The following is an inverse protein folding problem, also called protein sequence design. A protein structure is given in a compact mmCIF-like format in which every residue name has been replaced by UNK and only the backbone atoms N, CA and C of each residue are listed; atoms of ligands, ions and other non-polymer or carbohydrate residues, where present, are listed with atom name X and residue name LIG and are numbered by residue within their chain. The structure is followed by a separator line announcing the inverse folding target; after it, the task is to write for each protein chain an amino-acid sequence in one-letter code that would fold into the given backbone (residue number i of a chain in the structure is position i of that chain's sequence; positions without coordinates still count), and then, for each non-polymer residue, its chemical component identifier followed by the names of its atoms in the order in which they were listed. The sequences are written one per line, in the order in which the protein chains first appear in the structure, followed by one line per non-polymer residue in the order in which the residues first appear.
data_IF_292130290405
#
_entry.id   IF_292130290405
#
_cell.length_a   1.000
_cell.length_b   1.000
_cell.length_c   1.000
_cell.angle_alpha   90.00
_cell.angle_beta   90.00
_cell.angle_gamma   90.00
#
_symmetry.space_group_name_H-M   'P 1'
#
loop_
_entity.id
_entity.type
_entity.pdbx_description
1 polymer ?
#
# COMPACT_ATOMS: atom_id res chain seq x y z
N UNK A 1 9.86 -73.45 15.30
CA UNK A 1 8.72 -73.88 15.90
C UNK A 1 7.42 -72.83 16.05
N UNK A 2 6.40 -72.94 15.57
CA UNK A 2 5.43 -72.64 15.05
C UNK A 2 4.94 -72.16 16.52
N UNK A 3 3.85 -71.26 17.08
CA UNK A 3 2.91 -70.94 17.13
C UNK A 3 1.98 -69.50 16.76
N UNK A 4 0.55 -70.15 16.47
CA UNK A 4 -0.55 -69.49 15.99
C UNK A 4 -1.10 -68.45 16.69
N UNK A 5 -1.89 -67.88 16.16
CA UNK A 5 -2.65 -66.04 17.01
C UNK A 5 -3.96 -66.87 17.77
N UNK A 6 -4.00 -66.05 19.09
CA UNK A 6 -5.31 -65.87 19.34
C UNK A 6 -5.93 -64.85 19.23
N UNK A 7 -7.02 -65.32 18.47
CA UNK A 7 -8.55 -64.65 18.37
C UNK A 7 -9.41 -64.22 19.54
N UNK A 8 -9.80 -62.63 19.73
CA UNK A 8 -10.43 -62.34 20.74
C UNK A 8 -11.57 -61.69 20.21
N UNK A 9 -12.62 -62.20 20.65
CA UNK A 9 -14.09 -61.82 20.24
C UNK A 9 -14.52 -60.94 20.88
N UNK A 10 -14.67 -59.51 20.06
CA UNK A 10 -15.33 -58.33 20.57
C UNK A 10 -16.77 -58.23 20.02
N UNK A 11 -17.86 -58.12 21.63
CA UNK A 11 -19.06 -57.89 21.16
C UNK A 11 -19.37 -57.05 21.58
N UNK A 12 -19.90 -56.33 20.16
CA UNK A 12 -20.49 -54.73 19.80
C UNK A 12 -21.82 -54.91 20.33
N UNK A 13 -22.11 -54.14 21.38
CA UNK A 13 -23.58 -53.75 22.27
C UNK A 13 -24.01 -52.76 20.99
N UNK A 14 -24.78 -52.82 20.39
CA UNK A 14 -25.99 -52.08 19.66
C UNK A 14 -26.78 -51.21 20.92
N UNK A 15 -26.87 -49.75 20.87
CA UNK A 15 -27.81 -48.86 21.94
C UNK A 15 -28.02 -48.30 20.60
N UNK A 16 -29.84 -48.70 20.52
CA UNK A 16 -30.07 -47.50 19.96
C UNK A 16 -30.75 -46.13 20.39
N UNK A 17 -29.85 -45.04 19.63
CA UNK A 17 -30.13 -43.51 19.96
C UNK A 17 -31.43 -43.49 19.02
N UNK A 18 -32.61 -43.44 19.72
CA UNK A 18 -33.98 -42.64 18.93
C UNK A 18 -33.85 -40.99 18.32
N UNK A 19 -33.86 -40.94 17.27
CA UNK A 19 -33.37 -39.83 16.18
C UNK A 19 -34.76 -38.96 16.63
N UNK A 20 -35.54 -37.66 17.48
CA UNK A 20 -35.78 -37.33 17.42
C UNK A 20 -36.37 -36.57 15.85
N UNK A 21 -37.08 -36.64 15.03
CA UNK A 21 -37.05 -35.83 13.94
C UNK A 21 -37.72 -34.48 14.15
N UNK A 22 -37.20 -33.59 14.39
CA UNK A 22 -38.06 -32.44 14.40
C UNK A 22 -38.18 -31.99 12.51
N UNK A 23 -38.68 -31.94 11.64
CA UNK A 23 -39.54 -31.87 10.69
C UNK A 23 -39.47 -30.06 10.63
N UNK A 24 -38.45 -29.65 9.96
CA UNK A 24 -38.87 -28.00 9.90
C UNK A 24 -39.02 -28.14 8.34
N UNK A 25 -40.41 -27.67 8.27
CA UNK A 25 -40.67 -26.96 7.13
C UNK A 25 -39.86 -26.26 5.79
N UNK A 26 -39.57 -26.29 4.93
CA UNK A 26 -38.81 -25.40 3.85
C UNK A 26 -39.65 -24.16 3.29
N UNK A 27 -40.23 -23.26 4.37
CA UNK A 27 -41.07 -21.97 3.74
C UNK A 27 -39.53 -20.93 4.04
N UNK A 28 -39.78 -20.01 2.99
CA UNK A 28 -39.26 -18.63 2.98
C UNK A 28 -37.60 -18.50 3.14
N UNK A 29 -37.15 -18.82 2.08
CA UNK A 29 -35.79 -18.46 1.73
C UNK A 29 -36.04 -17.82 0.54
N UNK A 30 -37.23 -16.94 0.82
CA UNK A 30 -37.46 -15.82 -0.75
C UNK A 30 -36.45 -14.91 -0.18
N UNK A 31 -35.83 -14.59 -1.24
CA UNK A 31 -34.74 -12.90 -1.32
C UNK A 31 -35.65 -12.23 -0.92
N UNK A 32 -34.92 -11.34 0.33
CA UNK A 32 -34.98 -9.43 0.51
C UNK A 32 -34.58 -9.11 -0.21
N UNK A 33 -35.48 -9.02 -1.55
CA UNK A 33 -35.23 -7.63 -2.59
C UNK A 33 -36.37 -7.17 -1.40
N UNK A 34 -34.97 -5.51 -0.90
CA UNK A 34 -35.85 -4.48 0.15
C UNK A 34 -36.68 -4.07 -0.79
N UNK A 35 -38.20 -4.12 -0.01
CA UNK A 35 -38.89 -3.12 -0.84
C UNK A 35 -38.87 -1.43 0.23
N UNK A 36 -38.15 -0.95 -0.54
CA UNK A 36 -38.50 0.35 -0.03
C UNK A 36 -39.74 0.73 0.41
N UNK A 37 -39.74 0.99 1.87
CA UNK A 37 -40.57 1.27 2.76
C UNK A 37 -40.94 2.76 2.54
N UNK A 38 -42.22 3.32 1.91
CA UNK A 38 -42.26 5.00 1.62
C UNK A 38 -42.50 5.96 2.76
N UNK A 39 -42.13 5.21 3.85
CA UNK A 39 -42.75 5.93 5.26
C UNK A 39 -41.29 5.98 6.08
N UNK A 40 -40.29 5.39 5.47
CA UNK A 40 -39.44 5.64 6.38
C UNK A 40 -38.60 7.26 5.34
N UNK A 41 -38.45 8.20 6.33
CA UNK A 41 -37.64 9.44 5.71
C UNK A 41 -36.24 8.95 5.35
N UNK A 42 -36.12 9.02 3.88
CA UNK A 42 -34.73 8.47 3.56
C UNK A 42 -33.93 9.59 3.68
N UNK A 43 -32.78 9.79 4.75
CA UNK A 43 -31.90 10.56 5.31
C UNK A 43 -31.21 11.20 4.12
N UNK A 44 -31.44 12.29 3.29
CA UNK A 44 -30.92 12.64 2.00
C UNK A 44 -29.45 12.69 2.66
N UNK A 45 -28.47 12.02 2.56
CA UNK A 45 -27.19 12.44 2.45
C UNK A 45 -26.38 13.62 1.68
N UNK A 46 -26.42 14.51 2.69
CA UNK A 46 -25.63 15.62 2.31
C UNK A 46 -24.26 15.12 2.22
N UNK A 47 -23.96 15.91 0.83
CA UNK A 47 -22.51 15.85 0.34
C UNK A 47 -21.99 17.31 0.31
N UNK A 48 -20.62 17.23 1.24
CA UNK A 48 -19.84 18.35 1.02
C UNK A 48 -19.13 18.78 -0.25
N UNK A 49 -18.48 20.19 -0.23
CA UNK A 49 -18.00 20.65 -1.42
C UNK A 49 -16.84 19.11 -2.19
N UNK A 50 -16.20 18.29 -1.33
CA UNK A 50 -15.28 17.02 -1.59
C UNK A 50 -15.93 15.70 -2.46
N UNK A 51 -17.31 15.74 -1.97
CA UNK A 51 -18.11 14.92 -2.26
C UNK A 51 -18.08 13.65 -1.09
N UNK A 52 -17.93 14.23 0.05
CA UNK A 52 -17.80 13.13 1.16
C UNK A 52 -19.39 13.91 2.02
N UNK A 53 -19.68 12.80 2.31
CA UNK A 53 -20.60 13.17 3.49
C UNK A 53 -20.56 14.21 4.43
N UNK A 54 -21.85 15.04 4.85
CA UNK A 54 -21.72 15.90 5.81
C UNK A 54 -22.16 15.53 7.35
N UNK A 55 -21.51 15.38 8.39
CA UNK A 55 -21.80 15.01 9.75
C UNK A 55 -22.08 16.25 10.50
N UNK A 56 -23.11 15.96 11.25
CA UNK A 56 -23.46 16.78 12.71
C UNK A 56 -23.30 16.06 13.93
N UNK A 57 -22.05 16.41 14.52
CA UNK A 57 -21.51 15.97 15.76
C UNK A 57 -20.91 16.80 16.66
N UNK A 58 -21.20 15.81 17.80
CA UNK A 58 -20.93 16.60 19.22
C UNK A 58 -19.76 15.82 19.56
N UNK A 59 -18.62 16.28 19.41
CA UNK A 59 -17.02 15.43 19.58
C UNK A 59 -16.60 15.92 20.96
N UNK A 60 -16.75 17.23 21.35
CA UNK A 60 -16.58 18.03 22.57
C UNK A 60 -14.98 18.80 22.29
N UNK A 61 -15.28 19.11 21.28
CA UNK A 61 -14.06 19.34 20.45
C UNK A 61 -14.65 20.99 19.98
N UNK A 62 -13.98 22.02 19.61
CA UNK A 62 -14.20 23.61 19.24
C UNK A 62 -14.77 23.06 17.47
N UNK A 63 -15.61 23.57 16.70
CA UNK A 63 -15.93 23.27 15.66
C UNK A 63 -14.90 23.58 14.20
N UNK A 64 -13.65 24.33 14.30
CA UNK A 64 -12.91 24.84 13.74
C UNK A 64 -11.58 23.62 13.68
N UNK A 65 -11.42 23.25 14.87
CA UNK A 65 -10.50 21.49 15.34
C UNK A 65 -11.23 20.70 15.01
N UNK A 66 -12.78 20.40 15.51
CA UNK A 66 -13.07 19.27 14.46
C UNK A 66 -13.34 19.21 13.19
N UNK A 67 -13.26 20.12 12.68
CA UNK A 67 -13.24 20.45 11.01
C UNK A 67 -11.40 20.07 10.34
N UNK A 68 -10.52 20.67 11.02
CA UNK A 68 -8.94 20.49 10.54
C UNK A 68 -8.82 18.87 11.10
N UNK A 69 -9.56 18.12 11.96
CA UNK A 69 -8.97 16.65 12.44
C UNK A 69 -10.26 15.82 11.62
N UNK A 70 -10.94 15.88 11.15
CA UNK A 70 -11.98 15.42 10.43
C UNK A 70 -11.99 15.07 8.90
N UNK A 71 -11.14 16.51 8.09
CA UNK A 71 -10.82 16.52 6.81
C UNK A 71 -9.02 15.91 7.01
N UNK A 72 -8.23 16.07 7.90
CA UNK A 72 -6.86 16.13 7.31
C UNK A 72 -6.59 14.62 8.45
N UNK A 73 -6.97 14.17 9.76
CA UNK A 73 -6.60 13.32 9.76
C UNK A 73 -7.35 11.98 10.37
N UNK A 74 -8.93 12.01 10.01
CA UNK A 74 -9.42 10.93 10.26
C UNK A 74 -9.51 10.02 9.33
N UNK A 75 -9.31 10.21 8.24
CA UNK A 75 -8.70 8.92 7.34
C UNK A 75 -8.33 7.86 7.95
N UNK A 76 -7.17 8.30 8.44
CA UNK A 76 -6.41 7.09 9.37
C UNK A 76 -6.95 7.12 10.42
N UNK A 77 -6.92 8.13 11.48
CA UNK A 77 -7.59 8.67 13.08
C UNK A 77 -8.42 8.43 13.06
N UNK A 78 -9.61 7.50 12.75
CA UNK A 78 -10.88 7.50 12.84
C UNK A 78 -10.91 6.62 14.28
N UNK A 79 -12.30 6.46 14.50
CA UNK A 79 -12.46 5.56 15.83
C UNK A 79 -11.99 4.26 15.94
N UNK A 80 -12.14 3.31 14.61
CA UNK A 80 -11.11 1.57 14.42
C UNK A 80 -9.92 2.94 13.88
N UNK A 81 -8.91 2.89 13.79
CA UNK A 81 -7.54 3.35 13.25
C UNK A 81 -7.35 2.62 12.49
N UNK A 82 -6.66 2.94 11.09
CA UNK A 82 -6.74 2.30 10.05
C UNK A 82 -5.01 2.85 9.59
N UNK A 83 -4.09 1.82 8.84
CA UNK A 83 -2.85 2.38 8.65
C UNK A 83 -1.90 2.41 8.97
N UNK A 84 -1.78 1.57 10.56
CA UNK A 84 -1.01 1.91 11.35
C UNK A 84 -1.04 3.16 12.24
N UNK A 85 -2.11 3.91 12.12
CA UNK A 85 -2.48 4.75 12.77
C UNK A 85 -2.94 4.49 14.65
N UNK A 86 -1.78 5.26 15.44
CA UNK A 86 -1.55 4.84 16.69
C UNK A 86 -2.78 4.85 17.90
N UNK A 87 -3.51 5.83 17.38
CA UNK A 87 -4.51 6.60 18.12
C UNK A 87 -5.96 7.33 17.55
N UNK A 88 -7.00 7.06 17.53
CA UNK A 88 -8.26 8.29 17.35
C UNK A 88 -7.58 9.21 17.44
N UNK A 89 -8.28 10.07 16.71
CA UNK A 89 -8.11 11.84 16.85
C UNK A 89 -9.52 12.21 16.85
N UNK A 90 -10.71 11.66 17.22
CA UNK A 90 -12.38 11.81 17.07
C UNK A 90 -13.23 12.56 17.91
N UNK A 91 -12.57 12.63 19.10
CA UNK A 91 -13.53 13.26 20.40
C UNK A 91 -12.03 13.72 21.52
N UNK A 92 -12.91 15.29 21.88
CA UNK A 92 -12.02 15.02 22.61
C UNK A 92 -11.38 14.79 23.96
N UNK A 93 -12.32 13.43 24.19
CA UNK A 93 -11.39 12.47 25.42
C UNK A 93 -10.65 11.63 24.91
N UNK A 94 -10.50 11.32 23.40
CA UNK A 94 -9.35 11.07 22.68
C UNK A 94 -8.12 11.48 22.87
N UNK A 95 -8.49 12.70 22.50
CA UNK A 95 -6.67 14.04 22.77
C UNK A 95 -6.50 13.45 23.79
N UNK A 96 -7.04 13.52 24.99
CA UNK A 96 -6.89 13.65 26.46
C UNK A 96 -5.98 11.76 27.03
N UNK A 97 -6.21 10.72 25.67
CA UNK A 97 -5.94 9.82 26.46
C UNK A 97 -3.98 10.41 26.60
N UNK A 98 -3.57 9.04 27.20
CA UNK A 98 -1.88 9.10 27.21
C UNK A 98 -1.83 8.63 25.59
N UNK A 99 -0.16 8.81 25.31
CA UNK A 99 0.29 8.83 24.30
C UNK A 99 0.52 6.77 23.91
N UNK A 100 0.84 6.28 23.36
CA UNK A 100 1.49 4.97 23.21
C UNK A 100 2.52 4.26 23.49
N UNK A 101 2.69 3.61 23.67
CA UNK A 101 4.56 3.05 23.83
C UNK A 101 5.86 3.73 24.72
N UNK A 102 6.54 4.47 23.77
CA UNK A 102 7.50 5.30 24.74
C UNK A 102 6.85 6.65 25.00
N UNK A 103 5.81 6.97 24.27
CA UNK A 103 4.99 8.25 24.65
C UNK A 103 4.30 8.12 25.12
N UNK A 104 4.02 7.32 25.91
CA UNK A 104 2.70 7.14 27.46
C UNK A 104 2.82 8.46 28.45
N UNK A 105 4.08 9.13 28.77
CA UNK A 105 3.97 10.14 29.51
C UNK A 105 3.19 11.69 29.06
N UNK A 106 2.82 11.73 27.37
CA UNK A 106 2.63 13.18 26.93
C UNK A 106 1.16 12.62 26.67
N UNK A 107 -0.04 13.59 26.09
CA UNK A 107 -1.06 13.63 25.93
C UNK A 107 -1.29 13.44 24.48
N UNK A 108 -2.29 12.84 23.92
CA UNK A 108 -2.14 12.40 22.53
C UNK A 108 -2.11 13.87 21.85
N UNK A 109 -2.97 15.07 22.43
CA UNK A 109 -2.74 16.32 21.58
C UNK A 109 -1.65 16.72 21.65
N UNK A 110 -0.88 16.78 22.76
CA UNK A 110 0.82 17.13 23.18
C UNK A 110 1.41 16.54 21.53
N UNK A 111 1.53 15.51 21.54
CA UNK A 111 2.23 14.35 20.43
C UNK A 111 1.66 14.71 19.04
N UNK A 112 -0.07 15.67 18.86
CA UNK A 112 -0.38 16.06 17.45
C UNK A 112 0.46 17.52 17.46
N UNK A 113 0.31 18.24 18.29
CA UNK A 113 1.34 19.08 18.46
C UNK A 113 2.60 19.24 17.35
N UNK A 114 3.19 18.19 18.32
CA UNK A 114 4.79 17.76 17.62
C UNK A 114 4.66 17.22 16.41
N UNK A 115 4.26 16.17 16.07
CA UNK A 115 3.67 15.61 14.22
C UNK A 115 3.34 16.57 13.01
N UNK A 116 2.79 17.85 13.68
CA UNK A 116 2.23 18.60 12.35
C UNK A 116 3.19 19.38 12.61
N UNK A 117 4.01 19.42 12.89
CA UNK A 117 5.63 20.41 12.95
C UNK A 117 6.74 19.46 12.70
N UNK A 118 6.53 18.60 12.34
CA UNK A 118 7.88 17.97 12.69
C UNK A 118 8.36 17.33 10.95
N UNK A 119 9.21 18.23 10.60
CA UNK A 119 9.39 18.31 8.88
C UNK A 119 10.22 16.69 8.09
N UNK A 120 10.74 15.89 9.26
CA UNK A 120 11.32 15.11 8.98
C UNK A 120 10.35 13.69 8.89
N UNK A 121 8.90 13.35 9.31
CA UNK A 121 7.83 12.83 9.85
C UNK A 121 6.52 13.47 10.09
N UNK A 122 6.29 14.41 9.25
CA UNK A 122 5.16 15.22 9.21
C UNK A 122 4.00 14.28 8.78
N UNK A 123 2.41 15.16 9.70
CA UNK A 123 1.52 14.79 10.05
C UNK A 123 0.41 15.83 9.52
N UNK A 124 -0.51 15.51 8.58
CA UNK A 124 -1.04 14.27 7.75
C UNK A 124 0.44 13.93 6.69
N UNK A 125 1.05 12.82 6.84
CA UNK A 125 2.09 11.97 5.82
C UNK A 125 1.73 12.30 4.08
N UNK A 126 2.72 12.04 3.78
CA UNK A 126 2.69 12.71 1.91
C UNK A 126 1.96 10.91 1.92
N UNK A 127 0.73 11.16 0.44
CA UNK A 127 0.80 12.36 -0.61
C UNK A 127 0.05 12.82 -0.05
N UNK A 128 -0.67 12.88 1.22
CA UNK A 128 -1.58 13.76 1.72
C UNK A 128 -0.84 15.71 1.65
N UNK A 129 -2.04 16.40 1.62
CA UNK A 129 -1.44 17.25 1.62
C UNK A 129 -1.40 17.66 3.06
N UNK A 130 -0.11 19.14 3.39
CA UNK A 130 0.33 19.17 4.74
C UNK A 130 -1.14 20.44 5.21
N UNK A 131 -0.79 20.59 6.81
CA UNK A 131 -1.96 22.00 6.90
C UNK A 131 -1.51 23.01 6.29
N UNK A 132 -1.98 23.64 6.07
CA UNK A 132 -2.97 24.82 5.39
C UNK A 132 -2.12 26.00 6.98
N UNK A 133 -1.49 27.04 6.83
CA UNK A 133 -0.76 27.97 7.73
C UNK A 133 -2.19 28.18 8.75
N UNK A 134 -3.21 28.28 8.03
CA UNK A 134 -4.57 28.52 9.22
C UNK A 134 -5.09 27.28 9.70
N UNK A 135 -4.98 26.01 9.19
CA UNK A 135 -5.36 24.78 9.66
C UNK A 135 -4.11 24.73 10.92
N UNK A 136 -2.49 25.06 10.80
CA UNK A 136 -1.80 24.62 11.37
C UNK A 136 -1.78 25.88 12.93
N UNK A 137 -2.84 26.82 12.72
CA UNK A 137 -2.51 27.92 13.53
C UNK A 137 -3.84 27.59 14.48
N UNK A 138 -4.39 27.15 13.85
CA UNK A 138 -6.16 26.50 14.82
C UNK A 138 -5.90 25.43 15.77
N UNK A 139 -4.85 24.28 15.13
CA UNK A 139 -4.74 22.97 15.86
C UNK A 139 -3.77 23.66 17.26
N UNK A 140 -2.68 24.44 16.64
CA UNK A 140 -1.91 25.28 17.76
C UNK A 140 -2.04 25.62 19.02
N UNK A 141 -2.92 27.07 18.26
CA UNK A 141 -3.70 27.76 19.11
C UNK A 141 -4.28 27.14 19.77
N UNK A 142 -5.74 26.37 19.88
CA UNK A 142 -6.21 25.24 20.60
C UNK A 142 -5.38 24.44 21.77
N UNK A 143 -4.52 24.05 21.28
CA UNK A 143 -3.56 23.41 22.01
C UNK A 143 -2.58 24.10 22.71
N UNK A 144 -2.41 25.11 22.89
CA UNK A 144 -1.76 26.33 23.68
C UNK A 144 -2.69 27.18 24.78
N UNK A 145 -3.70 26.78 24.16
CA UNK A 145 -4.94 27.07 25.09
C UNK A 145 -5.39 26.04 25.89
N UNK A 146 -4.60 24.94 26.03
CA UNK A 146 -4.68 24.09 27.01
C UNK A 146 -5.69 22.50 26.79
N UNK A 147 -6.01 22.94 25.05
CA UNK A 147 -6.14 21.54 24.70
C UNK A 147 -8.12 21.39 25.04
N UNK A 148 -8.79 22.70 25.29
CA UNK A 148 -10.15 22.36 26.01
C UNK A 148 -11.19 22.00 25.28
N UNK A 149 -12.09 21.24 26.29
CA UNK A 149 -13.38 21.17 25.55
C UNK A 149 -14.51 22.45 25.45
N UNK A 150 -15.22 22.07 24.53
CA UNK A 150 -16.22 22.40 23.71
C UNK A 150 -17.44 21.90 23.78
N UNK A 151 -18.56 22.56 24.14
CA UNK A 151 -19.94 22.09 24.39
C UNK A 151 -20.80 22.14 22.72
N UNK A 152 -20.01 22.88 21.46
CA UNK A 152 -19.81 22.62 20.47
C UNK A 152 -20.99 21.94 19.70
N UNK A 153 -21.59 21.71 18.71
CA UNK A 153 -22.25 20.94 18.08
C UNK A 153 -22.05 20.79 16.60
N UNK A 154 -21.15 20.41 15.82
CA UNK A 154 -20.28 21.05 14.56
C UNK A 154 -20.93 19.80 13.78
N UNK A 155 -21.11 20.48 12.35
CA UNK A 155 -21.11 20.63 10.94
C UNK A 155 -20.17 20.01 10.16
N UNK A 156 -19.91 18.97 9.74
CA UNK A 156 -18.55 19.21 8.87
C UNK A 156 -18.27 18.00 7.97
N UNK A 157 -17.84 18.39 6.96
CA UNK A 157 -17.90 17.33 6.16
C UNK A 157 -16.63 16.28 6.53
N UNK A 158 -16.75 14.61 6.62
CA UNK A 158 -16.16 13.33 6.60
C UNK A 158 -15.12 13.36 5.86
N UNK A 159 -13.63 13.02 6.35
CA UNK A 159 -12.95 13.01 5.57
C UNK A 159 -13.29 11.35 5.00
N UNK A 160 -12.55 11.46 3.41
CA UNK A 160 -13.03 10.33 2.43
C UNK A 160 -12.30 9.11 2.94
N UNK A 161 -12.52 8.01 2.63
CA UNK A 161 -11.52 6.84 2.99
C UNK A 161 -10.02 6.96 2.39
N UNK A 162 -10.13 8.00 1.30
CA UNK A 162 -8.83 8.05 1.06
C UNK A 162 -8.26 7.70 -0.27
N UNK A 163 -9.08 6.61 -0.73
CA UNK A 163 -9.23 5.56 -2.25
C UNK A 163 -10.38 5.89 -2.44
N UNK A 164 -9.87 6.81 -4.03
CA UNK A 164 -11.17 6.53 -4.80
C UNK A 164 -11.59 5.59 -5.45
N UNK A 165 -12.73 5.02 -5.75
CA UNK A 165 -13.22 3.89 -6.63
C UNK A 165 -12.62 4.01 -7.67
N UNK A 166 -12.05 2.56 -8.44
CA UNK A 166 -11.88 2.65 -10.19
C UNK A 166 -12.88 3.08 -10.58
N UNK A 167 -12.23 3.61 -11.73
CA UNK A 167 -13.06 3.81 -13.19
C UNK A 167 -14.11 2.73 -13.49
N UNK A 168 -13.51 2.16 -13.25
CA UNK A 168 -14.25 0.10 -13.67
C UNK A 168 -14.97 -0.58 -12.77
N UNK A 169 -15.90 -1.59 -13.06
CA UNK A 169 -15.94 -2.35 -11.71
C UNK A 169 -14.76 -3.56 -12.30
N UNK A 170 -14.44 -4.15 -11.26
CA UNK A 170 -13.31 -4.64 -10.99
C UNK A 170 -14.12 -6.68 -11.40
N UNK A 171 -13.38 -7.32 -12.27
CA UNK A 171 -13.96 -8.29 -12.97
C UNK A 171 -12.63 -9.50 -12.15
N UNK A 172 -11.78 -9.36 -12.10
CA UNK A 172 -10.67 -10.23 -11.27
C UNK A 172 -10.28 -10.15 -9.90
N UNK A 173 -10.16 -10.70 -8.85
CA UNK A 173 -9.48 -10.97 -7.59
C UNK A 173 -8.63 -11.68 -7.24
N UNK A 174 -7.50 -11.19 -7.11
CA UNK A 174 -6.45 -11.73 -6.48
C UNK A 174 -6.48 -11.83 -4.61
N UNK A 175 -6.28 -12.97 -4.36
CA UNK A 175 -6.47 -13.06 -2.85
C UNK A 175 -5.81 -14.68 -2.62
N UNK A 176 -4.70 -14.71 -1.21
CA UNK A 176 -4.52 -15.92 -0.80
C UNK A 176 -5.74 -16.66 -0.84
N UNK A 177 -5.53 -18.32 -1.41
CA UNK A 177 -6.36 -19.61 -0.86
C UNK A 177 -7.00 -19.23 0.19
N UNK A 178 -5.95 -19.00 1.73
CA UNK A 178 -5.89 -19.48 3.13
C UNK A 178 -5.74 -18.25 3.71
N UNK A 179 -6.35 -17.59 4.64
CA UNK A 179 -6.14 -16.24 5.25
C UNK A 179 -4.78 -16.59 5.92
N UNK A 180 -4.05 -15.26 6.11
CA UNK A 180 -2.70 -15.64 6.70
C UNK A 180 -3.29 -15.45 8.81
N UNK A 181 -2.73 -15.48 9.04
CA UNK A 181 -2.96 -15.59 10.87
C UNK A 181 -1.73 -14.96 11.22
N UNK A 182 -1.80 -13.95 12.05
CA UNK A 182 -0.50 -13.63 13.08
C UNK A 182 -0.51 -13.89 14.06
N UNK A 183 0.66 -14.78 14.34
CA UNK A 183 1.52 -15.44 15.12
C UNK A 183 1.23 -15.05 16.74
N UNK A 184 1.15 -15.37 17.77
CA UNK A 184 1.51 -15.00 18.89
C UNK A 184 2.89 -14.67 19.01
N UNK A 185 3.94 -14.27 19.49
CA UNK A 185 5.54 -13.58 19.58
C UNK A 185 6.17 -13.55 18.22
N UNK A 186 5.33 -13.17 17.12
CA UNK A 186 5.69 -12.94 15.52
C UNK A 186 6.43 -11.76 16.23
N UNK A 187 7.67 -11.53 15.23
CA UNK A 187 8.13 -10.76 14.34
C UNK A 187 7.72 -9.47 14.26
N UNK A 188 8.70 -8.14 14.72
CA UNK A 188 7.90 -6.60 14.30
C UNK A 188 7.31 -6.83 13.02
N UNK A 189 8.24 -7.11 11.69
CA UNK A 189 7.88 -7.31 10.33
C UNK A 189 8.13 -8.68 10.11
N UNK A 190 6.57 -9.11 8.93
CA UNK A 190 6.61 -10.26 8.63
C UNK A 190 6.38 -9.86 6.89
N UNK A 191 7.10 -10.87 6.30
CA UNK A 191 6.95 -10.92 4.60
C UNK A 191 6.55 -12.31 4.18
N UNK A 192 5.01 -12.21 3.54
CA UNK A 192 4.64 -13.38 3.11
C UNK A 192 3.86 -13.58 2.10
N UNK A 193 4.34 -14.49 0.96
CA UNK A 193 3.92 -14.24 -0.10
C UNK A 193 3.17 -15.70 -0.99
N UNK A 194 2.29 -15.36 -1.65
CA UNK A 194 1.11 -16.33 -2.07
C UNK A 194 0.92 -16.59 -3.79
N UNK A 195 0.94 -17.66 -4.75
CA UNK A 195 0.57 -17.37 -5.85
C UNK A 195 -1.43 -17.72 -6.13
N UNK A 196 -1.24 -17.00 -7.26
CA UNK A 196 -2.47 -17.01 -8.33
C UNK A 196 -2.77 -17.37 -9.40
N UNK A 197 -2.80 -18.39 -9.72
CA UNK A 197 -3.09 -18.93 -11.21
C UNK A 197 -4.41 -18.86 -12.20
N UNK A 198 -3.95 -18.17 -13.12
CA UNK A 198 -5.37 -17.42 -14.02
C UNK A 198 -4.68 -18.22 -15.35
N UNK A 199 -5.98 -19.23 -15.77
CA UNK A 199 -6.23 -19.15 -16.58
C UNK A 199 -7.15 -19.13 -17.78
N UNK A 200 -6.53 -18.11 -18.87
CA UNK A 200 -7.03 -17.34 -19.66
C UNK A 200 -6.86 -18.26 -21.37
N UNK A 201 -8.36 -18.27 -21.77
CA UNK A 201 -8.35 -18.78 -23.31
C UNK A 201 -7.41 -17.52 -24.22
N UNK A 202 -7.15 -16.85 -23.77
CA UNK A 202 -6.99 -15.50 -25.05
C UNK A 202 -5.87 -14.69 -24.29
N UNK A 203 -5.19 -13.74 -25.01
CA UNK A 203 -4.52 -12.07 -24.13
C UNK A 203 -5.34 -11.53 -24.01
N UNK A 204 -5.21 -11.14 -22.70
CA UNK A 204 -6.18 -9.28 -21.86
C UNK A 204 -4.63 -8.73 -21.80
N UNK A 205 -5.82 -7.31 -21.42
CA UNK A 205 -4.71 -6.60 -21.03
C UNK A 205 -5.43 -6.29 -19.16
N UNK A 206 -4.86 -5.99 -18.22
CA UNK A 206 -4.60 -5.15 -17.01
C UNK A 206 -5.00 -4.23 -17.22
N UNK A 207 -6.37 -3.30 -17.22
CA UNK A 207 -6.48 -1.75 -17.67
C UNK A 207 -5.98 -0.88 -15.97
N UNK A 208 -6.31 -1.27 -14.89
CA UNK A 208 -6.66 -0.57 -13.22
C UNK A 208 -6.35 -2.20 -12.77
N UNK A 209 -6.15 -1.25 -11.09
CA UNK A 209 -5.67 -2.08 -10.22
C UNK A 209 -6.13 -1.32 -8.77
N UNK A 210 -6.95 -2.28 -8.13
CA UNK A 210 -7.29 -1.48 -6.58
C UNK A 210 -6.41 -2.34 -4.89
N UNK A 211 -5.70 -2.32 -4.63
CA UNK A 211 -5.80 -2.66 -3.18
C UNK A 211 -6.76 -2.94 -2.71
N UNK A 212 -7.13 -4.69 -2.35
CA UNK A 212 -8.11 -5.19 -1.39
C UNK A 212 -7.69 -5.37 -0.07
N UNK A 213 -7.81 -3.95 0.83
CA UNK A 213 -7.71 -4.18 2.22
C UNK A 213 -8.43 -5.00 3.20
N UNK A 214 -8.07 -6.15 4.08
CA UNK A 214 -9.09 -7.04 5.00
C UNK A 214 -8.52 -6.04 6.20
N UNK A 215 -7.41 -6.13 6.58
CA UNK A 215 -6.26 -5.87 8.29
C UNK A 215 -5.72 -4.74 8.06
N UNK A 216 -6.39 -3.53 8.25
CA UNK A 216 -5.62 -2.72 8.32
C UNK A 216 -4.86 -2.35 9.26
N UNK A 217 -4.86 -2.81 10.47
CA UNK A 217 -4.14 -3.45 11.59
C UNK A 217 -3.12 -3.95 11.81
N UNK A 218 -2.38 -4.77 10.50
CA UNK A 218 -1.48 -5.34 10.69
C UNK A 218 -0.85 -5.34 9.24
N UNK A 219 -1.95 -4.95 8.01
CA UNK A 219 -0.79 -4.80 6.68
C UNK A 219 -0.55 -3.69 6.84
N UNK A 220 0.87 -3.58 6.43
CA UNK A 220 1.95 -2.44 6.02
C UNK A 220 1.63 -2.06 4.53
N UNK A 221 2.18 -2.96 3.14
CA UNK A 221 2.17 -2.86 2.12
C UNK A 221 1.66 -4.15 1.39
N UNK A 222 1.22 -3.92 0.53
CA UNK A 222 1.13 -4.84 -0.93
C UNK A 222 1.96 -4.95 -2.11
N UNK A 223 2.92 -6.20 -2.54
CA UNK A 223 3.63 -5.98 -3.67
C UNK A 223 2.58 -7.00 -4.63
N UNK A 224 2.62 -6.23 -6.03
CA UNK A 224 2.09 -7.47 -7.19
C UNK A 224 3.18 -7.36 -7.84
N UNK A 225 3.14 -9.26 -8.58
CA UNK A 225 3.79 -9.68 -9.45
C UNK A 225 3.55 -10.35 -10.13
N UNK A 226 4.02 -10.60 -11.35
CA UNK A 226 4.22 -11.98 -12.28
C UNK A 226 5.35 -12.67 -12.20
N UNK A 227 4.94 -13.81 -12.38
CA UNK A 227 5.66 -14.68 -12.08
C UNK A 227 6.09 -16.00 -13.40
N UNK A 228 7.02 -16.89 -13.60
CA UNK A 228 7.63 -16.96 -14.70
C UNK A 228 6.70 -18.35 -15.08
N UNK A 229 6.44 -19.31 -13.33
CA UNK A 229 5.96 -20.24 -12.75
C UNK A 229 4.61 -19.96 -11.41
N UNK A 230 4.24 -20.98 -11.59
CA UNK A 230 3.24 -21.33 -10.28
C UNK A 230 3.85 -21.44 -9.27
N UNK A 231 3.15 -20.77 -7.87
CA UNK A 231 3.86 -20.45 -6.46
C UNK A 231 2.84 -20.82 -5.70
N UNK A 232 3.27 -21.61 -4.57
CA UNK A 232 2.21 -21.40 -3.42
C UNK A 232 0.95 -21.10 -3.13
N UNK A 233 -0.25 -21.21 -3.38
CA UNK A 233 -1.40 -20.44 -3.53
C UNK A 233 -1.59 -19.96 -1.89
N UNK A 234 -1.04 -20.50 -0.63
CA UNK A 234 -1.03 -20.63 0.67
C UNK A 234 -0.23 -19.61 0.86
N UNK A 235 -0.43 -18.27 1.88
CA UNK A 235 0.48 -17.68 2.55
C UNK A 235 1.95 -18.43 3.21
N UNK A 236 3.04 -18.36 2.81
CA UNK A 236 4.28 -18.39 3.07
C UNK A 236 5.26 -17.55 3.32
N UNK A 237 6.41 -17.79 4.22
CA UNK A 237 7.62 -16.49 4.82
C UNK A 237 8.44 -16.63 3.42
N UNK A 238 8.46 -15.15 3.22
CA UNK A 238 9.15 -14.78 1.98
C UNK A 238 10.06 -13.83 2.19
N UNK A 239 11.46 -13.23 1.38
CA UNK A 239 11.51 -12.39 1.40
C UNK A 239 11.10 -11.06 0.70
N UNK A 240 11.70 -9.80 1.28
CA UNK A 240 10.87 -8.13 1.26
C UNK A 240 11.05 -7.89 0.01
N UNK A 241 11.80 -8.66 -1.12
CA UNK A 241 11.89 -8.94 -2.97
C UNK A 241 11.21 -9.84 -3.47
N UNK A 242 10.62 -10.95 -2.69
CA UNK A 242 10.13 -12.06 -3.04
C UNK A 242 11.01 -12.55 -4.24
N UNK A 243 11.05 -12.62 -5.04
CA UNK A 243 12.27 -13.45 -6.32
C UNK A 243 12.74 -12.81 -7.20
N UNK A 244 13.89 -12.50 -7.23
CA UNK A 244 14.56 -11.82 -8.29
C UNK A 244 13.54 -12.53 -9.96
N UNK A 245 13.75 -13.51 -10.20
CA UNK A 245 12.51 -14.13 -11.46
C UNK A 245 11.19 -13.53 -11.74
N UNK A 246 10.63 -12.49 -10.65
CA UNK A 246 9.31 -11.94 -10.59
C UNK A 246 9.33 -10.37 -10.76
N UNK A 247 8.22 -10.17 -11.59
CA UNK A 247 8.48 -9.22 -12.21
C UNK A 247 7.35 -7.74 -11.55
N UNK A 248 7.75 -7.05 -11.02
CA UNK A 248 6.63 -5.94 -10.51
C UNK A 248 5.92 -5.46 -11.29
N UNK A 249 4.74 -5.29 -11.14
CA UNK A 249 3.53 -5.08 -11.60
C UNK A 249 3.22 -3.44 -11.53
N UNK A 250 2.74 -3.73 -9.52
CA UNK A 250 1.81 -2.78 -8.91
C UNK A 250 2.67 -2.67 -7.15
N UNK A 251 2.86 -1.60 -6.52
CA UNK A 251 2.65 -1.73 -4.82
C UNK A 251 1.83 -0.91 -4.48
N UNK A 252 1.17 -0.94 -3.25
CA UNK A 252 0.85 -0.16 -2.36
C UNK A 252 1.07 -0.35 -0.77
N UNK A 253 0.79 1.03 -0.30
CA UNK A 253 1.44 1.19 0.82
C UNK A 253 0.07 2.53 1.33
N UNK A 254 0.02 1.83 2.80
CA UNK A 254 -1.16 2.89 3.42
C UNK A 254 -0.94 4.17 2.86
N UNK A 255 -2.19 5.28 2.90
CA UNK A 255 -2.54 6.21 1.64
C UNK A 255 -1.90 6.21 0.52
N UNK A 256 -1.78 4.98 -0.17
CA UNK A 256 -1.43 4.84 -1.38
C UNK A 256 -3.25 5.03 -2.42
N UNK A 257 -2.79 4.87 -3.54
CA UNK A 257 -4.22 5.02 -4.01
C UNK A 257 -4.42 3.85 -5.60
N UNK A 258 -5.22 4.11 -6.49
CA UNK A 258 -5.45 2.84 -7.21
C UNK A 258 -4.50 3.07 -8.40
N UNK A 259 -4.35 2.04 -9.11
CA UNK A 259 -3.21 2.61 -10.14
C UNK A 259 -4.34 2.28 -11.26
N UNK A 260 -4.53 3.32 -12.10
CA UNK A 260 -4.97 3.51 -13.90
C UNK A 260 -4.10 3.50 -14.69
N UNK A 261 -4.27 2.69 -15.83
CA UNK A 261 -3.43 2.95 -16.50
C UNK A 261 -4.09 3.98 -18.08
N UNK A 262 -3.21 4.26 -18.96
CA UNK A 262 -3.61 5.23 -19.80
C UNK A 262 -3.88 3.95 -20.99
N UNK A 263 -5.09 4.83 -21.91
CA UNK A 263 -6.18 4.10 -22.62
C UNK A 263 -5.11 3.29 -23.99
N UNK A 264 -4.26 3.79 -23.93
CA UNK A 264 -3.28 3.01 -24.85
C UNK A 264 -2.19 2.20 -24.11
N UNK A 265 -2.31 1.63 -23.27
CA UNK A 265 -1.39 0.82 -22.56
C UNK A 265 -2.10 0.12 -21.31
N UNK A 266 -2.00 -1.53 -20.97
CA UNK A 266 -2.52 -1.83 -20.10
C UNK A 266 -1.05 -3.43 -19.51
N UNK A 267 -1.48 -3.91 -18.60
CA UNK A 267 -0.53 -4.73 -17.95
C UNK A 267 -0.85 -6.68 -18.70
N UNK A 268 -0.10 -6.94 -19.59
CA UNK A 268 -0.24 -8.06 -20.35
C UNK A 268 -0.96 -9.40 -19.69
N UNK A 269 -1.73 -9.84 -19.85
CA UNK A 269 -2.03 -11.24 -19.21
C UNK A 269 -1.56 -12.08 -20.46
N UNK A 270 -1.35 -12.88 -20.85
CA UNK A 270 -0.58 -13.99 -22.17
C UNK A 270 -2.08 -15.34 -21.60
N UNK A 271 -2.09 -15.27 -23.15
CA UNK A 271 -3.30 -16.47 -23.62
C UNK A 271 -2.36 -17.79 -22.58
N UNK A 272 -2.58 -18.64 -22.32
CA UNK A 272 -2.70 -19.79 -20.65
C UNK A 272 -2.58 -19.20 -19.36
N UNK A 273 -1.77 -19.80 -18.56
CA UNK A 273 -1.63 -19.80 -17.35
C UNK A 273 -0.86 -18.61 -16.81
N UNK A 274 -1.30 -17.31 -16.70
CA UNK A 274 -0.62 -15.90 -16.10
C UNK A 274 -0.28 -16.78 -14.41
N UNK A 275 0.99 -16.24 -14.15
CA UNK A 275 1.07 -16.47 -12.77
C UNK A 275 1.19 -15.33 -11.64
N UNK A 276 0.46 -14.67 -11.21
CA UNK A 276 0.33 -13.87 -10.46
C UNK A 276 1.12 -14.05 -9.00
N UNK A 277 1.58 -13.35 -8.15
CA UNK A 277 2.10 -13.51 -6.78
C UNK A 277 2.29 -12.35 -6.39
N UNK A 278 1.38 -12.39 -5.24
CA UNK A 278 1.63 -11.29 -3.76
C UNK A 278 2.27 -11.44 -2.64
N UNK A 279 3.00 -10.30 -2.61
CA UNK A 279 3.75 -10.42 -1.16
C UNK A 279 2.98 -9.15 -0.25
N UNK A 280 2.64 -9.90 0.87
CA UNK A 280 2.53 -9.13 1.87
C UNK A 280 3.22 -8.75 3.06
N UNK A 281 3.58 -7.27 3.58
CA UNK A 281 4.48 -7.10 4.52
C UNK A 281 3.37 -6.77 5.63
N UNK A 282 3.52 -7.44 6.38
CA UNK A 282 2.50 -7.20 8.09
C UNK A 282 3.52 -6.82 8.81
N UNK A 283 3.15 -5.24 9.66
CA UNK A 283 3.81 -5.01 10.51
C UNK A 283 3.15 -5.34 12.15
N UNK A 284 4.03 -6.06 13.08
CA UNK A 284 3.34 -6.47 14.03
C UNK A 284 3.33 -4.93 15.03
N UNK A 285 3.58 -4.16 15.33
CA UNK A 285 3.85 -3.00 15.87
C UNK A 285 3.11 -3.04 17.06
N UNK A 286 1.59 -3.13 17.19
CA UNK A 286 0.81 -3.40 18.09
C UNK A 286 0.70 -4.75 18.96
N UNK A 287 1.52 -5.48 18.41
CA UNK A 287 1.30 -7.12 18.86
C UNK A 287 -0.05 -7.54 19.15
N UNK A 288 -0.69 -7.63 18.18
CA UNK A 288 -1.92 -8.38 18.02
C UNK A 288 -2.05 -9.68 17.55
N UNK A 289 -2.08 -10.67 18.46
CA UNK A 289 -1.63 -11.86 18.21
C UNK A 289 -3.15 -12.23 17.52
N UNK A 290 -3.31 -13.61 16.80
CA UNK A 290 -4.61 -13.93 16.03
C UNK A 290 -5.60 -13.24 15.19
N UNK A 291 -5.00 -12.27 14.83
CA UNK A 291 -5.59 -11.18 13.86
C UNK A 291 -5.09 -11.71 12.62
N UNK A 292 -6.50 -12.22 11.56
CA UNK A 292 -6.45 -12.55 10.04
C UNK A 292 -6.49 -11.54 9.24
N UNK A 293 -5.50 -11.99 8.08
CA UNK A 293 -6.15 -10.99 6.89
C UNK A 293 -6.21 -11.82 5.54
N UNK A 294 -6.40 -11.54 4.38
CA UNK A 294 -6.95 -12.02 3.51
C UNK A 294 -6.52 -11.21 2.24
N UNK A 295 -6.12 -9.97 2.20
CA UNK A 295 -5.44 -8.48 1.59
C UNK A 295 -4.95 -9.20 -0.12
N UNK A 296 -5.22 -8.17 -0.79
CA UNK A 296 -4.75 -8.58 -2.62
C UNK A 296 -4.90 -7.38 -3.25
N UNK A 297 -5.29 -7.73 -4.32
CA UNK A 297 -5.68 -6.70 -5.55
C UNK A 297 -7.11 -7.01 -6.08
N UNK A 298 -7.43 -6.54 -6.27
CA UNK A 298 -8.94 -6.25 -7.29
C UNK A 298 -8.49 -5.71 -9.29
N UNK A 299 -8.67 -6.35 -10.05
CA UNK A 299 -8.33 -5.56 -11.06
C UNK A 299 -9.17 -5.37 -12.25
N UNK A 300 -9.05 -4.67 -13.03
CA UNK A 300 -10.01 -4.35 -13.95
C UNK A 300 -9.66 -5.25 -15.11
N UNK A 301 -10.24 -5.99 -16.18
CA UNK A 301 -9.64 -6.64 -17.31
C UNK A 301 -9.87 -6.03 -18.87
N UNK A 302 -9.67 -6.29 -19.58
CA UNK A 302 -10.15 -6.41 -21.15
C UNK A 302 -9.75 -7.19 -22.05
N UNK A 303 -10.31 -8.22 -22.51
CA UNK A 303 -9.85 -8.31 -24.29
C UNK A 303 -9.88 -7.70 -24.88
N UNK A 304 -10.40 -6.24 -25.61
CA UNK A 304 -10.18 -5.25 -26.28
C UNK A 304 -8.68 -4.99 -26.18
N UNK A 305 -7.49 -5.90 -26.32
CA UNK A 305 -6.31 -4.91 -26.08
C UNK A 305 -5.67 -3.78 -26.49
N UNK A 306 -5.14 -2.83 -25.49
CA UNK A 306 -4.80 -1.90 -25.85
C UNK A 306 -3.75 -1.67 -26.95
N UNK A 307 -3.01 -0.45 -27.66
CA UNK A 307 -2.32 -0.35 -28.32
C UNK A 307 -1.14 -0.97 -27.82
N UNK A 308 -0.62 -0.82 -26.56
CA UNK A 308 0.94 -1.32 -26.05
C UNK A 308 0.34 -2.11 -24.94
N UNK A 309 1.65 -3.00 -25.08
CA UNK A 309 1.84 -3.90 -23.36
C UNK A 309 2.46 -2.84 -22.43
N UNK A 310 2.03 -2.62 -21.29
CA UNK A 310 3.16 -1.51 -20.52
C UNK A 310 4.05 -2.56 -19.11
N UNK A 311 4.96 -2.09 -18.86
CA UNK A 311 5.76 -2.43 -17.68
C UNK A 311 6.51 -1.39 -17.21
N UNK A 312 7.19 -1.86 -15.93
CA UNK A 312 7.76 -1.15 -14.82
C UNK A 312 9.31 -1.28 -14.77
N UNK A 313 9.74 0.15 -14.67
CA UNK A 313 11.12 -0.30 -14.31
C UNK A 313 11.58 0.65 -12.97
N UNK A 314 12.88 0.35 -12.45
CA UNK A 314 12.92 0.66 -11.18
C UNK A 314 14.38 1.80 -11.09
N UNK A 315 14.11 3.24 -11.27
CA UNK A 315 15.49 3.64 -11.53
C UNK A 315 15.58 3.97 -10.03
N UNK A 316 17.19 4.42 -9.91
CA UNK A 316 17.71 4.45 -8.58
C UNK A 316 19.15 3.73 -8.20
N UNK A 317 19.39 3.44 -7.13
CA UNK A 317 20.86 2.42 -6.88
C UNK A 317 20.24 1.30 -5.44
N UNK A 318 20.92 0.44 -5.49
CA UNK A 318 21.04 -0.52 -4.42
C UNK A 318 22.70 -0.64 -4.29
N UNK A 319 23.47 0.56 -4.50
CA UNK A 319 24.77 0.79 -4.08
C UNK A 319 24.99 1.76 -3.38
N UNK A 320 24.69 2.27 -2.11
CA UNK A 320 24.95 3.14 -0.89
C UNK A 320 25.46 2.80 0.27
N UNK A 321 26.41 3.93 0.84
CA UNK A 321 26.29 3.70 2.49
C UNK A 321 26.15 5.13 2.59
N UNK A 322 24.58 4.95 4.32
CA UNK A 322 24.64 5.97 4.19
C UNK A 322 25.24 6.37 6.05
N UNK A 323 26.48 7.47 5.86
CA UNK A 323 26.75 7.62 7.21
C UNK A 323 26.18 8.10 8.67
N UNK A 324 26.66 7.41 9.77
CA UNK A 324 25.66 8.17 10.96
C UNK A 324 25.81 9.16 11.31
N UNK A 325 24.43 9.54 11.81
CA UNK A 325 24.47 10.82 12.34
C UNK A 325 24.39 12.03 11.27
N UNK A 326 23.85 11.51 9.68
CA UNK A 326 23.82 12.27 8.82
C UNK A 326 23.06 12.62 8.18
N UNK A 327 22.66 13.72 7.24
CA UNK A 327 21.97 13.80 6.13
C UNK A 327 23.24 13.44 5.04
N UNK A 328 22.57 12.49 4.16
CA UNK A 328 23.36 11.95 2.84
C UNK A 328 21.83 11.80 1.84
N UNK A 329 22.39 12.15 0.65
CA UNK A 329 22.19 12.16 -0.24
C UNK A 329 23.15 11.68 -1.41
N UNK A 330 21.87 10.63 -2.57
CA UNK A 330 23.12 10.05 -3.56
C UNK A 330 22.56 10.60 -5.18
N UNK A 331 22.43 10.81 -5.87
CA UNK A 331 22.69 11.36 -7.64
C UNK A 331 23.03 10.07 -8.38
N UNK A 332 22.06 9.16 -9.12
CA UNK A 332 22.50 7.85 -9.55
C UNK A 332 21.71 8.29 -11.15
N UNK A 333 22.35 7.97 -12.25
CA UNK A 333 22.36 8.58 -13.55
C UNK A 333 22.37 7.06 -14.66
N UNK A 334 21.12 6.75 -14.97
CA UNK A 334 21.04 5.94 -15.89
C UNK A 334 21.25 6.43 -17.38
N UNK A 335 22.21 6.24 -18.36
CA UNK A 335 22.09 6.27 -20.07
C UNK A 335 20.96 5.34 -20.07
N UNK A 336 19.46 5.90 -21.04
CA UNK A 336 18.72 4.57 -21.66
C UNK A 336 19.24 4.15 -22.91
N UNK A 337 19.35 2.96 -23.01
CA UNK A 337 19.72 2.52 -24.07
C UNK A 337 18.84 2.57 -25.27
N UNK A 338 19.06 1.93 -26.73
CA UNK A 338 17.93 1.94 -27.47
C UNK A 338 17.13 1.28 -27.58
N UNK A 339 16.45 0.28 -26.68
CA UNK A 339 15.66 -0.16 -26.16
C UNK A 339 14.62 0.90 -25.84
N UNK A 340 14.74 1.69 -25.21
CA UNK A 340 13.88 3.01 -24.97
C UNK A 340 13.26 3.93 -25.82
N UNK A 341 13.22 3.28 -26.92
CA UNK A 341 13.06 4.27 -28.33
C UNK A 341 11.44 3.78 -28.06
N UNK A 342 11.17 5.29 -28.50
CA UNK A 342 9.40 6.14 -27.99
C UNK A 342 8.63 5.45 -26.93
N UNK A 343 9.43 5.19 -26.15
CA UNK A 343 8.96 4.72 -24.60
C UNK A 343 8.63 6.00 -24.05
N UNK A 344 7.31 5.84 -23.63
CA UNK A 344 6.35 6.60 -22.85
C UNK A 344 5.96 6.50 -21.41
N UNK A 345 6.14 7.45 -20.23
CA UNK A 345 6.24 7.23 -18.50
C UNK A 345 4.82 7.59 -18.71
N UNK A 346 4.11 7.00 -17.53
CA UNK A 346 2.59 7.31 -16.85
C UNK A 346 2.57 6.97 -15.37
N UNK A 347 3.50 6.99 -14.65
CA UNK A 347 2.90 6.51 -12.88
C UNK A 347 4.60 6.37 -12.63
N UNK A 348 4.90 7.12 -11.10
CA UNK A 348 5.98 7.55 -10.69
C UNK A 348 5.64 7.03 -9.51
N UNK A 349 6.23 5.62 -8.53
CA UNK A 349 6.39 5.19 -7.25
C UNK A 349 7.57 4.85 -6.40
N UNK A 350 8.06 5.80 -5.46
CA UNK A 350 8.81 6.36 -5.21
C UNK A 350 8.76 5.66 -3.72
N UNK A 351 9.88 4.99 -3.88
CA UNK A 351 9.92 4.19 -2.61
C UNK A 351 11.74 4.05 -2.01
N UNK A 352 11.77 4.30 -0.59
CA UNK A 352 12.54 4.21 0.62
C UNK A 352 12.31 3.75 1.52
N UNK A 353 12.49 3.78 2.81
CA UNK A 353 12.52 3.16 3.82
C UNK A 353 12.43 4.10 4.69
N UNK A 354 12.52 3.81 6.05
CA UNK A 354 12.22 4.68 7.54
C UNK A 354 13.18 6.42 7.32
N UNK A 355 14.60 5.99 6.68
CA UNK A 355 15.41 6.68 6.87
C UNK A 355 15.15 7.86 5.78
N UNK A 356 14.48 7.58 4.72
CA UNK A 356 14.05 8.41 3.67
C UNK A 356 13.31 9.95 3.84
N UNK A 357 13.63 11.19 3.17
CA UNK A 357 13.48 12.44 3.58
C UNK A 357 12.57 12.89 2.25
N UNK A 358 13.58 12.75 1.12
CA UNK A 358 13.53 13.12 -0.37
C UNK A 358 13.49 12.49 -1.78
N UNK A 359 13.19 12.20 -2.52
CA UNK A 359 13.29 11.71 -3.45
C UNK A 359 12.75 12.55 -4.90
N UNK A 360 13.49 12.54 -5.84
CA UNK A 360 12.95 13.17 -7.55
C UNK A 360 13.84 12.37 -8.34
N UNK A 361 12.78 12.27 -9.59
CA UNK A 361 13.97 11.77 -10.99
C UNK A 361 13.71 13.04 -11.88
N UNK A 362 14.47 12.76 -12.63
CA UNK A 362 14.63 13.86 -14.21
C UNK A 362 14.93 13.28 -15.42
N UNK A 363 14.89 13.56 -16.17
CA UNK A 363 15.26 13.27 -17.42
C UNK A 363 15.68 14.39 -17.66
N UNK A 364 17.33 13.72 -18.48
CA UNK A 364 18.12 15.05 -19.02
C UNK A 364 18.10 14.50 -20.85
N UNK A 365 17.61 15.46 -21.68
CA UNK A 365 17.40 15.34 -22.59
C UNK A 365 19.01 14.41 -23.59
N UNK A 366 19.38 13.36 -23.88
CA UNK A 366 20.39 13.89 -24.74
C UNK A 366 21.60 13.45 -23.83
N UNK A 367 21.23 13.21 -22.91
CA UNK A 367 22.21 13.11 -21.45
C UNK A 367 23.20 14.40 -21.39
N UNK A 368 23.06 15.32 -22.03
CA UNK A 368 23.78 16.75 -21.36
C UNK A 368 22.46 17.82 -21.70
N UNK A 369 21.25 17.67 -21.81
CA UNK A 369 20.48 18.84 -21.91
C UNK A 369 20.29 18.89 -20.41
N UNK A 370 19.15 19.93 -20.00
CA UNK A 370 19.03 20.80 -19.02
C UNK A 370 17.93 19.62 -18.00
N UNK A 371 18.01 19.17 -16.78
CA UNK A 371 17.23 18.44 -16.32
C UNK A 371 15.74 18.81 -16.23
N UNK A 372 14.78 18.09 -17.03
CA UNK A 372 13.10 18.05 -16.66
C UNK A 372 12.86 17.29 -15.81
N UNK A 373 12.15 17.61 -15.01
CA UNK A 373 11.38 17.10 -13.78
C UNK A 373 10.23 15.53 -14.21
N UNK A 374 10.44 15.08 -13.77
CA UNK A 374 9.94 13.85 -14.13
C UNK A 374 8.76 13.43 -12.26
N UNK A 375 9.60 13.17 -11.32
CA UNK A 375 8.80 13.29 -10.40
C UNK A 375 9.62 14.00 -9.39
N UNK A 376 9.21 14.84 -8.12
CA UNK A 376 9.51 15.33 -6.96
C UNK A 376 8.79 15.26 -5.96
N UNK A 377 9.51 14.21 -4.85
CA UNK A 377 8.49 13.93 -3.36
C UNK A 377 9.76 14.76 -2.21
N UNK A 378 9.38 15.96 -1.77
CA UNK A 378 10.44 17.12 -1.33
C UNK A 378 10.56 16.63 0.61
N UNK A 379 9.46 15.49 0.68
CA UNK A 379 8.97 14.84 2.21
C UNK A 379 8.61 14.14 1.81
N UNK A 380 9.57 12.64 1.54
CA UNK A 380 9.03 11.57 1.69
C UNK A 380 9.11 11.02 3.06
N UNK A 381 7.86 9.86 2.88
CA UNK A 381 7.41 9.43 4.17
C UNK A 381 7.30 8.01 3.70
N UNK A 382 7.99 7.06 4.86
CA UNK A 382 7.50 5.68 4.26
C UNK A 382 6.63 5.17 5.09
N UNK A 383 5.77 5.61 6.07
CA UNK A 383 4.27 5.40 5.63
C UNK A 383 3.45 5.36 5.43
N UNK A 384 4.01 6.00 4.15
CA UNK A 384 2.60 6.42 3.26
C UNK A 384 3.45 6.60 1.83
N UNK A 385 3.13 5.23 1.20
CA UNK A 385 3.93 5.64 -0.36
C UNK A 385 3.04 5.43 -1.29
N UNK A 386 2.78 6.13 -2.40
CA UNK A 386 1.75 6.11 -3.81
C UNK A 386 2.09 6.04 -4.77
N UNK A 387 1.36 6.08 -5.62
CA UNK A 387 1.33 5.96 -6.83
C UNK A 387 1.06 7.18 -7.23
N UNK A 388 1.75 8.18 -8.43
CA UNK A 388 2.25 9.24 -8.86
C UNK A 388 1.61 9.46 -10.81
N UNK A 389 0.17 9.92 -11.17
CA UNK A 389 0.32 10.43 -12.43
C UNK A 389 1.46 10.73 -12.87
N UNK A 390 2.18 10.22 -13.64
CA UNK A 390 3.41 11.35 -14.72
C UNK A 390 3.08 11.06 -16.27
N UNK A 391 3.83 12.66 -17.15
CA UNK A 391 2.98 11.91 -18.51
C UNK A 391 4.72 12.45 -18.91
N UNK A 392 5.46 11.71 -19.37
CA UNK A 392 6.53 11.68 -19.68
C UNK A 392 7.19 10.66 -21.43
N UNK A 393 8.06 11.62 -22.22
CA UNK A 393 8.14 10.45 -23.41
C UNK A 393 9.71 10.36 -23.24
N UNK A 394 10.20 9.78 -23.24
CA UNK A 394 11.76 9.09 -23.21
C UNK A 394 12.38 8.37 -24.79
N UNK A 395 13.91 9.22 -24.83
CA UNK A 395 14.87 8.32 -25.86
C UNK A 395 15.99 7.55 -25.35
N UNK A 396 16.52 6.76 -26.55
CA UNK A 396 17.44 6.47 -26.28
C UNK A 396 18.49 7.85 -26.14
N UNK A 397 19.88 7.50 -25.10
CA UNK A 397 21.05 8.56 -24.70
C UNK A 397 20.58 9.66 -23.77
N UNK A 398 18.59 9.71 -23.78
CA UNK A 398 18.12 10.15 -22.37
C UNK A 398 19.70 10.01 -20.99
N UNK A 399 19.41 10.82 -19.67
CA UNK A 399 19.91 9.97 -19.02
C UNK A 399 18.41 10.22 -17.71
N UNK A 400 18.14 9.18 -17.13
CA UNK A 400 17.74 9.05 -15.94
C UNK A 400 18.23 9.21 -15.26
N UNK A 401 18.05 10.36 -13.96
CA UNK A 401 18.73 10.85 -13.22
C UNK A 401 17.46 10.99 -11.87
N UNK A 402 18.33 9.80 -10.90
CA UNK A 402 17.60 9.79 -9.98
C UNK A 402 18.11 9.81 -8.38
N UNK A 403 17.28 11.05 -7.73
CA UNK A 403 18.08 11.29 -6.55
C UNK A 403 17.48 11.07 -5.38
N UNK A 404 18.51 10.42 -4.10
CA UNK A 404 17.79 9.73 -2.67
C UNK A 404 18.56 10.69 -2.02
N UNK A 405 17.79 11.05 -0.74
CA UNK A 405 18.17 11.87 0.34
C UNK A 405 17.78 11.11 1.53
N UNK A 406 18.33 10.86 2.66
CA UNK A 406 17.91 10.26 3.82
C UNK A 406 18.49 11.25 4.96
N UNK A 407 17.80 11.14 6.29
CA UNK A 407 17.94 11.24 7.86
C UNK A 407 18.56 10.56 8.44
N UNK A 408 19.70 10.27 9.19
CA UNK A 408 20.32 8.87 9.58
C UNK A 408 20.69 9.61 11.10
N UNK A 409 19.89 9.36 12.00
CA UNK A 409 20.38 9.51 13.04
C UNK A 409 20.65 9.02 14.11
N UNK A 410 20.80 7.83 13.69
CA UNK A 410 21.46 6.27 14.21
C UNK A 410 23.09 6.65 14.03
N UNK A 411 23.73 5.42 15.40
CA UNK A 411 24.83 5.58 14.95
C UNK A 411 25.46 4.40 14.19
N UNK A 412 24.67 3.71 13.63
CA UNK A 412 25.43 2.95 12.93
C UNK A 412 25.42 3.45 11.44
N UNK A 413 26.02 2.88 10.30
CA UNK A 413 26.14 3.09 8.77
C UNK A 413 25.27 2.52 8.29
N UNK A 414 24.39 2.50 7.65
CA UNK A 414 23.20 2.03 7.00
C UNK A 414 23.67 1.92 5.35
N UNK A 415 23.09 0.54 5.20
CA UNK A 415 23.04 0.48 3.41
C UNK A 415 21.93 0.17 2.75
N UNK A 416 22.12 -0.46 2.10
CA UNK A 416 21.05 -1.20 1.27
C UNK A 416 20.52 -2.45 1.66
N UNK A 417 19.40 -2.67 1.85
CA UNK A 417 18.75 -4.15 2.76
C UNK A 417 17.13 -3.98 2.36
N UNK A 418 16.96 -5.22 2.84
CA UNK A 418 15.41 -5.36 2.51
C UNK A 418 14.80 -5.31 3.87
N UNK A 419 15.59 -5.39 5.19
CA UNK A 419 15.02 -4.78 6.62
C UNK A 419 14.14 -3.38 6.54
N UNK A 420 12.95 -3.23 7.33
CA UNK A 420 12.80 -2.18 7.27
C UNK A 420 13.69 -0.50 8.75
N UNK A 421 14.79 -2.14 8.93
CA UNK A 421 16.32 -1.15 9.27
C UNK A 421 17.20 -0.51 8.32
N UNK A 422 17.50 -1.39 7.23
CA UNK A 422 17.90 -1.31 5.76
C UNK A 422 17.65 0.37 5.05
N UNK A 423 18.17 0.37 4.22
CA UNK A 423 17.20 1.68 3.10
C UNK A 423 17.38 0.50 2.13
N UNK A 424 16.43 1.49 0.97
CA UNK A 424 15.96 1.93 -0.33
C UNK A 424 16.40 3.30 -1.08
N UNK A 425 16.54 3.07 -2.51
CA UNK A 425 16.23 4.31 -3.48
C UNK A 425 15.79 3.65 -4.60
N UNK A 426 14.62 3.52 -4.58
CA UNK A 426 13.96 3.45 -6.14
C UNK A 426 12.71 3.87 -6.27
N UNK A 427 12.83 4.58 -7.97
CA UNK A 427 11.20 5.53 -8.10
C UNK A 427 11.20 3.96 -9.04
N UNK A 428 10.10 3.45 -9.31
CA UNK A 428 9.06 2.89 -9.62
C UNK A 428 8.76 3.23 -10.94
N UNK A 429 9.01 3.29 -11.99
CA UNK A 429 8.25 3.97 -13.15
C UNK A 429 7.38 3.09 -13.78
N UNK A 430 6.00 3.46 -14.24
CA UNK A 430 5.56 2.96 -14.94
C UNK A 430 5.36 3.12 -16.34
N UNK A 431 5.90 2.06 -17.80
CA UNK A 431 6.38 2.90 -18.83
C UNK A 431 5.84 1.98 -19.73
N UNK A 432 5.37 2.15 -21.23
CA UNK A 432 4.90 2.02 -22.64
C UNK A 432 5.43 2.40 -23.61
N UNK A 433 5.59 1.75 -24.86
CA UNK A 433 5.44 0.11 -25.13
C UNK A 433 6.51 -0.59 -24.07
N UNK A 434 6.39 -1.87 -23.69
CA UNK A 434 6.62 -2.69 -22.55
C UNK A 434 8.30 -3.01 -23.23
N UNK A 435 9.30 -3.08 -22.63
CA UNK A 435 10.48 -3.63 -22.72
C UNK A 435 11.14 -5.48 -22.71
N UNK A 436 10.91 -5.62 -23.84
CA UNK A 436 10.77 -7.38 -23.42
C UNK A 436 12.20 -7.50 -22.72
N UNK A 437 12.11 -8.63 -21.31
CA UNK A 437 13.37 -9.31 -20.85
C UNK A 437 14.38 -10.07 -22.20
N UNK A 438 15.56 -9.70 -21.76
CA UNK A 438 16.86 -10.42 -22.60
C UNK A 438 17.10 -11.82 -21.57
N UNK A 439 17.02 -12.65 -22.33
CA UNK A 439 17.95 -13.64 -22.16
C UNK A 439 20.11 -13.73 -22.43
N UNK A 440 20.01 -13.85 -21.29
CA UNK A 440 21.96 -14.14 -21.89
C UNK A 440 22.26 -15.23 -20.88
N UNK A 441 22.65 -15.97 -21.62
CA UNK A 441 23.23 -17.43 -21.54
C UNK A 441 22.06 -18.11 -20.88
N UNK A 442 21.04 -18.47 -21.44
CA UNK A 442 19.58 -19.12 -20.53
C UNK A 442 19.34 -18.56 -19.28
N UNK A 443 19.73 -17.03 -19.41
CA UNK A 443 19.37 -16.34 -17.47
C UNK A 443 18.73 -15.24 -18.07
N UNK A 444 17.91 -14.90 -17.62
CA UNK A 444 16.69 -14.00 -17.82
C UNK A 444 17.39 -12.09 -17.20
N UNK A 445 17.30 -11.64 -18.08
CA UNK A 445 17.60 -9.90 -17.40
C UNK A 445 16.87 -9.38 -17.44
N UNK A 446 16.72 -9.41 -15.84
CA UNK A 446 15.31 -8.52 -15.87
C UNK A 446 15.41 -7.28 -15.99
N UNK A 447 14.83 -6.58 -16.93
CA UNK A 447 14.64 -5.26 -17.43
C UNK A 447 13.94 -4.29 -16.55
N UNK A 448 13.02 -4.62 -15.53
CA UNK A 448 13.16 -3.43 -14.21
C UNK A 448 13.55 -3.26 -13.44
N UNK A 449 14.70 -4.03 -12.92
CA UNK A 449 15.74 -3.73 -12.24
C UNK A 449 17.29 -3.21 -12.71
N UNK A 450 17.53 -3.59 -14.01
CA UNK A 450 18.73 -3.34 -14.56
C UNK A 450 19.59 -2.08 -14.42
N UNK A 451 17.98 -0.55 -14.70
CA UNK A 451 18.45 0.71 -14.32
C UNK A 451 19.22 0.58 -13.45
N UNK A 452 18.78 0.12 -11.73
CA UNK A 452 19.21 0.38 -10.34
C UNK A 452 20.51 0.04 -10.27
N UNK A 453 20.47 -1.05 -10.47
CA UNK A 453 21.82 -2.34 -10.84
C UNK A 453 23.01 -1.75 -11.17
N UNK A 454 22.95 -0.87 -12.28
CA UNK A 454 24.20 -0.40 -13.44
C UNK A 454 24.55 1.01 -13.09
N UNK A 455 23.01 2.07 -12.38
CA UNK A 455 23.09 3.52 -12.53
C UNK A 455 24.58 3.65 -11.96
N UNK A 456 25.43 4.83 -12.55
CA UNK A 456 26.50 5.36 -12.10
C UNK A 456 25.93 6.39 -10.63
N UNK A 457 26.32 6.69 -9.50
CA UNK A 457 25.78 6.87 -8.45
C UNK A 457 26.92 8.32 -8.35
N UNK A 458 27.07 9.22 -7.51
CA UNK A 458 27.95 10.49 -6.64
C UNK A 458 26.98 10.47 -5.34
N UNK A 459 27.75 10.64 -4.52
CA UNK A 459 27.24 11.70 -3.02
C UNK A 459 27.19 13.20 -3.64
N UNK A 460 26.26 13.48 -2.65
CA UNK A 460 25.90 14.83 -2.56
C UNK A 460 25.65 15.59 -1.46
#
# INVERSE_FOLDING_TARGET
MRRAPHKTLVVTSFAAVAIVACTVSPSALERGAGRDDPSSPGTEIVTGPNGNPVETTATGLPCDVDKVLKTRCQTCHSAETKYGASAPLVTHADLQKSGPGASAGKKIYELVSERIKDEARPMPPSPNPLLTADELATLDGWIKAGAKASSDTCTSERAGDGVKPLSCKPDTTLVAGAKFTMQPGAPLDQYVCFGVDINLPAKRHVTALAPKVDNTKILHHILLFQAPKSEPSTPTACSAFGSAAWKLVAGWAPGGNNLELPPEAGFPEEKGVTHWVLQLHYNNALNLPGQTDQSGYDLCTTENLRPNDAGVVAFGSTRFNIPPRATHAIRCDYTLPSTFNGVKLFNASPHMHTRGSAMSTHRLPGGTGAPEKIFEMPNFNFENQANFPITASVAPGDVMRTRCTWKNPGDATIGFGEGTGDEMCFDFIGYYPNIPDRTIFGLPLFTWITPSQSASCTVE
#
